data_IF_690235979303
#
_entry.id   IF_690235979303
#
_cell.length_a   1.000
_cell.length_b   1.000
_cell.length_c   1.000
_cell.angle_alpha   90.00
_cell.angle_beta   90.00
_cell.angle_gamma   90.00
#
_symmetry.space_group_name_H-M   'P 1'
#
loop_
_entity.id
_entity.type
_entity.pdbx_description
1 polymer ?
#
# COMPACT_ATOMS: atom_id res chain seq x y z
N UNK A 1 -12.02 -19.89 -18.85
CA UNK A 1 -12.83 -18.76 -18.25
C UNK A 1 -12.33 -17.30 -18.57
N UNK A 2 -12.60 -17.03 -19.58
CA UNK A 2 -12.52 -15.63 -20.74
C UNK A 2 -12.60 -14.38 -19.73
N UNK A 3 -13.16 -14.42 -18.60
CA UNK A 3 -13.16 -13.32 -17.68
C UNK A 3 -11.94 -12.59 -17.54
N UNK A 4 -10.68 -13.14 -17.46
CA UNK A 4 -10.22 -12.20 -16.91
C UNK A 4 -8.74 -11.28 -17.85
N UNK A 5 -9.39 -11.79 -19.57
CA UNK A 5 -8.54 -10.55 -20.35
C UNK A 5 -9.10 -9.11 -20.35
N UNK A 6 -9.87 -8.66 -19.97
CA UNK A 6 -10.22 -7.64 -19.66
C UNK A 6 -10.11 -6.76 -18.11
N UNK A 7 -9.42 -5.53 -18.01
CA UNK A 7 -9.50 -4.63 -16.83
C UNK A 7 -11.04 -4.23 -16.54
N UNK A 8 -11.54 -4.39 -15.40
CA UNK A 8 -12.75 -4.08 -15.19
C UNK A 8 -12.68 -2.97 -13.88
N UNK A 9 -13.88 -1.75 -13.74
CA UNK A 9 -13.48 -0.82 -12.39
C UNK A 9 -15.10 -1.13 -11.87
N UNK A 10 -15.23 -1.07 -10.79
CA UNK A 10 -16.31 -1.02 -10.19
C UNK A 10 -16.36 -0.43 -8.70
N UNK A 11 -17.18 0.86 -9.00
CA UNK A 11 -17.31 1.60 -8.37
C UNK A 11 -18.30 2.07 -7.41
N UNK A 12 -18.35 1.94 -6.55
CA UNK A 12 -19.72 1.55 -5.07
C UNK A 12 -19.71 3.09 -4.62
N UNK A 13 -21.47 3.45 -4.65
CA UNK A 13 -21.91 4.47 -4.16
C UNK A 13 -22.23 4.29 -2.28
N UNK A 14 -22.34 5.39 -1.67
CA UNK A 14 -23.23 4.87 -0.06
C UNK A 14 -24.35 4.64 -0.03
N UNK A 15 -25.11 4.90 -1.80
CA UNK A 15 -26.78 4.40 -1.79
C UNK A 15 -26.32 2.76 -2.24
N UNK A 16 -25.18 1.93 -2.36
CA UNK A 16 -25.28 0.83 -2.79
C UNK A 16 -25.16 0.38 -4.44
N UNK A 17 -25.43 1.71 -4.80
CA UNK A 17 -25.17 1.40 -6.61
C UNK A 17 -23.96 1.20 -6.56
N UNK A 18 -23.30 -0.19 -7.64
CA UNK A 18 -22.78 0.04 -8.32
C UNK A 18 -22.14 0.34 -9.88
N UNK A 19 -21.25 0.89 -10.15
CA UNK A 19 -21.26 0.80 -11.74
C UNK A 19 -20.17 0.79 -12.23
N UNK A 20 -20.07 0.29 -13.58
CA UNK A 20 -18.90 -0.61 -13.90
C UNK A 20 -18.09 -0.18 -15.29
N UNK A 21 -16.87 0.35 -15.05
CA UNK A 21 -16.38 0.78 -16.32
C UNK A 21 -15.06 0.03 -16.89
N UNK A 22 -14.49 -0.06 -17.99
CA UNK A 22 -14.22 -0.93 -18.26
C UNK A 22 -13.04 -0.08 -19.65
N UNK A 23 -13.06 1.23 -19.98
CA UNK A 23 -12.47 2.38 -20.60
C UNK A 23 -11.91 3.38 -19.98
N UNK A 24 -10.91 4.42 -19.82
CA UNK A 24 -10.48 5.43 -19.15
C UNK A 24 -10.32 5.18 -17.90
N UNK A 25 -9.84 3.72 -17.41
CA UNK A 25 -10.03 3.22 -15.79
C UNK A 25 -9.72 4.57 -15.69
N UNK A 26 -8.23 4.97 -15.57
CA UNK A 26 -7.52 6.19 -14.80
C UNK A 26 -8.33 6.91 -14.37
N UNK A 27 -8.65 7.79 -15.47
CA UNK A 27 -9.07 8.75 -15.31
C UNK A 27 -10.69 8.63 -14.35
N UNK A 28 -11.30 7.61 -14.57
CA UNK A 28 -12.43 6.99 -13.43
C UNK A 28 -12.19 6.59 -12.05
N UNK A 29 -10.58 6.73 -11.80
CA UNK A 29 -9.70 6.11 -10.47
C UNK A 29 -9.81 7.73 -9.73
N UNK A 30 -9.26 8.37 -10.75
CA UNK A 30 -8.94 9.84 -9.97
C UNK A 30 -10.43 10.85 -9.97
N UNK A 31 -11.34 10.57 -10.71
CA UNK A 31 -12.64 11.00 -10.09
C UNK A 31 -13.05 10.50 -8.77
N UNK A 32 -13.28 8.67 -9.21
CA UNK A 32 -14.15 8.41 -7.89
C UNK A 32 -13.31 8.93 -6.48
N UNK A 33 -12.23 9.00 -6.66
CA UNK A 33 -11.18 9.48 -5.39
C UNK A 33 -11.63 10.87 -5.41
N UNK A 34 -12.43 11.23 -6.05
CA UNK A 34 -13.18 13.05 -5.37
C UNK A 34 -14.11 13.16 -4.98
N UNK A 35 -15.00 11.99 -4.83
CA UNK A 35 -16.40 11.92 -5.05
C UNK A 35 -16.82 11.41 -3.60
N UNK A 36 -17.26 11.92 -2.67
CA UNK A 36 -17.25 11.61 -1.10
C UNK A 36 -18.63 10.72 -0.86
N UNK A 37 -19.13 10.42 -1.99
CA UNK A 37 -20.37 9.86 -2.09
C UNK A 37 -19.85 8.12 -2.52
N UNK A 38 -18.56 8.14 -3.27
CA UNK A 38 -18.02 6.53 -3.42
C UNK A 38 -17.26 5.91 -1.77
N UNK A 39 -17.86 4.86 -1.98
CA UNK A 39 -17.44 4.14 -0.87
C UNK A 39 -16.51 3.04 -0.82
N UNK A 40 -16.86 2.35 -1.97
CA UNK A 40 -15.56 1.35 -2.50
C UNK A 40 -15.50 1.57 -3.65
N UNK A 41 -14.03 0.88 -4.38
CA UNK A 41 -13.22 1.62 -5.76
C UNK A 41 -12.66 -0.04 -5.91
N UNK A 42 -13.28 -1.34 -6.86
CA UNK A 42 -12.65 -2.63 -6.95
C UNK A 42 -12.32 -2.65 -8.57
N UNK A 43 -11.11 -2.83 -8.20
CA UNK A 43 -10.31 -3.25 -10.00
C UNK A 43 -10.16 -4.65 -10.16
N UNK A 44 -10.59 -5.00 -11.30
CA UNK A 44 -10.44 -6.86 -11.46
C UNK A 44 -10.02 -6.65 -12.96
N UNK A 45 -8.58 -7.35 -13.19
CA UNK A 45 -7.73 -7.68 -14.40
C UNK A 45 -6.65 -8.50 -14.00
N UNK A 46 -5.97 -8.71 -15.24
CA UNK A 46 -4.46 -9.05 -14.93
C UNK A 46 -3.62 -8.16 -14.66
N UNK A 47 -2.79 -8.67 -13.35
CA UNK A 47 -1.40 -8.44 -12.72
C UNK A 47 0.21 -8.00 -13.85
N UNK A 48 -0.13 -7.16 -14.32
CA UNK A 48 1.52 -7.71 -14.72
C UNK A 48 2.40 -8.46 -14.45
N UNK A 49 3.70 -9.07 -14.99
CA UNK A 49 4.16 -10.02 -13.75
C UNK A 49 3.48 -11.01 -12.80
N UNK A 50 2.50 -11.08 -12.36
CA UNK A 50 2.13 -11.85 -11.82
C UNK A 50 1.65 -13.36 -12.57
N UNK A 51 1.97 -13.93 -11.78
CA UNK A 51 1.36 -15.44 -12.83
C UNK A 51 0.58 -16.28 -11.89
N UNK A 52 -0.35 -15.65 -11.54
CA UNK A 52 -1.33 -16.46 -10.64
C UNK A 52 -2.47 -17.49 -11.49
N UNK A 53 -2.07 -18.57 -11.71
CA UNK A 53 -2.87 -20.13 -12.44
C UNK A 53 -4.04 -20.30 -11.47
N UNK A 54 -3.89 -20.65 -10.02
CA UNK A 54 -4.95 -21.38 -9.59
C UNK A 54 -5.71 -20.21 -8.42
N UNK A 55 -5.36 -19.14 -7.83
CA UNK A 55 -6.04 -18.28 -6.96
C UNK A 55 -5.94 -16.47 -7.52
N UNK A 56 -7.25 -16.20 -7.48
CA UNK A 56 -7.36 -14.75 -7.45
C UNK A 56 -6.45 -13.98 -6.25
N UNK A 57 -5.74 -12.98 -6.66
CA UNK A 57 -4.74 -11.96 -5.42
C UNK A 57 -5.83 -10.87 -5.36
N UNK A 58 -6.04 -10.43 -3.98
CA UNK A 58 -6.39 -9.55 -3.75
C UNK A 58 -5.92 -8.87 -3.10
N UNK A 59 -5.54 -7.30 -3.62
CA UNK A 59 -4.83 -6.03 -3.09
C UNK A 59 -5.99 -5.00 -2.54
N UNK A 60 -5.50 -5.01 -1.09
CA UNK A 60 -6.48 -4.13 -0.37
C UNK A 60 -5.69 -2.56 -0.08
N UNK A 61 -5.81 -1.88 -1.00
CA UNK A 61 -5.71 -0.36 -0.59
C UNK A 61 -5.96 0.36 0.70
N UNK A 62 -5.24 0.90 1.77
CA UNK A 62 -6.28 1.63 2.73
C UNK A 62 -5.40 2.99 2.74
N UNK A 63 -6.51 3.83 3.22
CA UNK A 63 -6.35 5.01 3.68
C UNK A 63 -5.51 5.26 4.91
N UNK A 64 -4.40 6.36 4.59
CA UNK A 64 -3.05 6.50 5.36
C UNK A 64 -3.71 6.89 6.17
N UNK A 65 -2.72 6.85 7.59
CA UNK A 65 -3.20 7.53 8.98
C UNK A 65 -3.65 9.31 8.95
N UNK A 66 -2.61 9.84 8.15
CA UNK A 66 -2.72 10.96 8.29
C UNK A 66 -3.52 11.63 7.19
N UNK A 67 -4.44 11.53 6.23
CA UNK A 67 -5.35 12.10 5.96
C UNK A 67 -6.71 12.59 7.23
N UNK A 68 -6.09 13.21 8.03
CA UNK A 68 -6.93 13.89 9.22
C UNK A 68 -7.89 15.05 8.89
N UNK A 69 -8.25 14.94 7.91
CA UNK A 69 -9.49 15.86 7.09
C UNK A 69 -11.03 15.12 7.40
N UNK A 70 -10.59 14.00 7.61
CA UNK A 70 -12.09 12.83 7.84
C UNK A 70 -11.68 12.15 9.07
N UNK A 71 -12.19 12.45 10.16
CA UNK A 71 -12.07 11.82 11.55
C UNK A 71 -12.51 10.06 11.11
N UNK A 72 -13.36 9.79 10.17
CA UNK A 72 -13.93 8.45 9.68
C UNK A 72 -12.88 7.42 9.34
N UNK A 73 -11.25 7.89 9.18
CA UNK A 73 -10.35 7.16 8.61
C UNK A 73 -10.27 6.03 9.04
N UNK A 74 -10.08 6.66 10.97
CA UNK A 74 -9.47 5.79 11.91
C UNK A 74 -10.35 4.21 11.78
N UNK A 75 -11.61 4.32 11.51
CA UNK A 75 -12.68 3.35 11.51
C UNK A 75 -12.43 2.21 10.60
N UNK A 76 -12.21 2.63 9.22
CA UNK A 76 -12.75 2.36 7.88
C UNK A 76 -10.52 1.07 8.26
N UNK A 77 -9.63 1.61 8.73
CA UNK A 77 -8.65 0.67 9.22
C UNK A 77 -9.16 -0.47 9.61
N UNK A 78 -9.39 0.35 11.03
CA UNK A 78 -10.03 -0.42 12.10
C UNK A 78 -10.68 -2.11 11.48
N UNK A 79 -12.31 -1.49 11.04
CA UNK A 79 -12.60 -2.37 9.84
C UNK A 79 -11.93 -3.36 9.01
N UNK A 80 -11.36 -2.70 8.18
CA UNK A 80 -10.78 -3.67 7.12
C UNK A 80 -9.44 -4.55 7.98
N UNK A 81 -9.19 -4.39 9.17
CA UNK A 81 -8.50 -5.49 10.01
C UNK A 81 -9.19 -6.42 10.93
N UNK A 82 -10.55 -5.88 10.92
CA UNK A 82 -11.10 -6.81 11.55
C UNK A 82 -11.76 -8.18 10.53
N UNK A 83 -12.02 -7.50 9.23
CA UNK A 83 -12.44 -8.27 8.02
C UNK A 83 -11.26 -9.40 8.09
N UNK A 84 -9.85 -9.04 7.50
CA UNK A 84 -8.79 -9.43 7.35
C UNK A 84 -8.19 -10.84 8.14
N UNK A 85 -9.16 -12.22 8.08
CA UNK A 85 -8.37 -13.26 8.96
C UNK A 85 -7.34 -14.07 8.51
N UNK A 86 -6.72 -13.85 7.31
CA UNK A 86 -5.81 -14.22 6.72
C UNK A 86 -5.06 -13.83 5.50
N UNK A 87 -3.90 -13.77 5.38
CA UNK A 87 -2.90 -12.91 4.56
C UNK A 87 -2.00 -12.09 4.68
N UNK A 88 -1.45 -11.29 3.80
CA UNK A 88 0.11 -10.55 4.23
C UNK A 88 -0.74 -9.39 4.17
N UNK A 89 -0.33 -8.58 5.17
CA UNK A 89 -0.24 -6.98 5.47
C UNK A 89 1.24 -6.85 5.14
N UNK A 90 0.76 -5.30 4.31
CA UNK A 90 2.13 -4.90 4.02
C UNK A 90 1.93 -3.09 4.82
N UNK A 91 2.66 -2.90 5.79
CA UNK A 91 3.09 -2.18 6.64
C UNK A 91 4.07 -1.41 6.13
N UNK A 92 3.75 -0.07 4.92
CA UNK A 92 4.62 0.62 4.47
C UNK A 92 5.06 2.15 5.87
N UNK A 93 6.43 2.00 5.86
CA UNK A 93 7.10 2.76 6.01
C UNK A 93 7.79 4.02 5.21
N UNK A 94 7.18 5.54 5.68
CA UNK A 94 8.55 5.93 5.04
C UNK A 94 9.61 6.63 5.86
N UNK A 95 10.67 6.90 5.11
CA UNK A 95 12.12 6.67 5.14
C UNK A 95 12.16 7.80 5.84
N UNK A 96 11.62 9.04 5.56
CA UNK A 96 11.89 10.08 6.12
C UNK A 96 11.28 10.78 7.73
N UNK A 97 10.32 9.97 8.05
CA UNK A 97 8.98 10.26 8.71
C UNK A 97 9.04 9.22 10.25
N UNK A 98 10.26 8.39 10.18
CA UNK A 98 9.64 7.54 11.23
C UNK A 98 8.81 7.88 12.89
N UNK A 99 8.45 7.31 12.99
CA UNK A 99 8.59 7.48 14.53
C UNK A 99 7.37 8.77 15.07
N UNK A 100 6.37 8.65 14.69
CA UNK A 100 5.05 10.08 14.59
C UNK A 100 3.97 8.86 15.56
N UNK A 101 3.30 9.74 16.49
CA UNK A 101 2.26 9.65 17.23
C UNK A 101 1.57 8.58 16.42
N UNK A 102 0.28 8.82 15.51
CA UNK A 102 -0.14 8.49 14.37
C UNK A 102 0.05 6.78 14.02
N UNK A 103 1.46 6.70 13.88
CA UNK A 103 2.02 5.83 13.46
C UNK A 103 2.37 4.72 14.73
N UNK A 104 2.65 4.96 15.70
CA UNK A 104 2.75 4.11 17.06
C UNK A 104 0.95 3.53 17.39
N UNK A 105 0.19 4.31 17.21
CA UNK A 105 -0.94 3.92 17.44
C UNK A 105 -1.70 3.07 16.31
N UNK A 106 -1.09 3.06 15.39
CA UNK A 106 -1.66 1.93 13.86
C UNK A 106 -0.66 0.52 14.26
N UNK A 107 0.49 0.87 14.78
CA UNK A 107 0.95 -0.79 15.12
C UNK A 107 0.93 -0.92 16.56
N UNK A 108 0.18 -0.95 17.14
CA UNK A 108 -0.11 -1.05 18.08
C UNK A 108 -1.93 -1.71 18.15
N UNK A 109 -2.58 -1.34 16.81
CA UNK A 109 -4.03 -1.94 16.45
C UNK A 109 -3.35 -3.19 15.52
N UNK A 110 -2.36 -2.84 14.53
CA UNK A 110 -1.93 -3.88 13.48
C UNK A 110 -1.48 -5.34 14.52
N UNK A 111 -0.69 -4.83 15.82
CA UNK A 111 0.21 -5.55 16.29
C UNK A 111 -1.31 -6.66 17.39
N UNK A 112 -2.29 -5.65 17.88
CA UNK A 112 -3.08 -6.63 18.52
C UNK A 112 -4.35 -7.24 17.56
N UNK A 113 -4.41 -6.80 16.22
CA UNK A 113 -4.87 -7.85 14.86
C UNK A 113 -4.69 -8.89 14.40
N UNK A 114 -2.83 -9.48 14.52
CA UNK A 114 -2.50 -9.97 14.13
C UNK A 114 -2.27 -11.26 15.54
N UNK A 115 -2.53 -10.62 16.84
CA UNK A 115 -2.90 -11.51 18.09
C UNK A 115 -4.26 -11.94 17.90
N UNK A 116 -5.08 -11.60 17.21
CA UNK A 116 -5.96 -12.32 16.86
C UNK A 116 -6.21 -13.34 15.99
N UNK A 117 -5.85 -12.65 14.76
CA UNK A 117 -5.51 -13.66 13.03
C UNK A 117 -4.43 -14.30 12.94
N UNK A 118 -4.08 -15.02 14.05
CA UNK A 118 -2.52 -16.08 13.34
C UNK A 118 -2.21 -16.55 12.37
N UNK A 119 -3.15 -16.44 11.21
CA UNK A 119 -2.76 -17.06 9.65
C UNK A 119 -2.59 -15.70 8.87
N UNK A 120 -2.60 -14.45 9.77
CA UNK A 120 -2.36 -13.04 9.07
C UNK A 120 -0.55 -13.50 9.26
N UNK A 121 0.00 -12.34 8.72
CA UNK A 121 1.34 -11.79 8.24
C UNK A 121 1.52 -10.88 8.03
N UNK A 122 3.19 -9.86 8.29
CA UNK A 122 2.89 -8.62 8.05
C UNK A 122 4.04 -8.62 7.91
N UNK A 123 4.83 -7.80 6.95
CA UNK A 123 5.98 -7.50 5.97
C UNK A 123 5.98 -6.06 6.19
N UNK A 124 6.80 -5.48 6.97
CA UNK A 124 7.43 -3.84 6.89
C UNK A 124 8.15 -3.21 5.80
N UNK A 125 7.59 -2.73 4.61
CA UNK A 125 8.32 -1.94 3.68
C UNK A 125 8.85 -0.34 4.23
N UNK A 126 10.11 -0.33 3.96
CA UNK A 126 10.67 1.10 4.78
C UNK A 126 10.64 1.96 2.72
N UNK A 127 9.63 2.73 2.39
CA UNK A 127 9.52 3.22 1.43
C UNK A 127 10.46 4.57 1.41
N UNK A 128 11.47 4.88 0.13
CA UNK A 128 11.44 6.45 0.07
C UNK A 128 13.26 6.31 0.17
N UNK A 129 13.84 5.02 0.24
CA UNK A 129 15.25 4.66 0.67
C UNK A 129 15.95 5.54 -0.23
N UNK A 130 15.46 5.95 -1.43
CA UNK A 130 16.55 6.91 -2.35
C UNK A 130 16.13 8.50 -2.09
N UNK A 131 15.23 8.91 -1.12
CA UNK A 131 15.33 9.95 0.18
C UNK A 131 16.64 10.40 0.73
N UNK A 132 17.36 9.36 1.42
CA UNK A 132 18.51 9.03 2.36
C UNK A 132 19.71 10.16 1.59
N UNK A 133 20.13 10.80 3.14
CA UNK A 133 21.43 11.84 2.79
C UNK A 133 22.49 10.84 2.59
N UNK A 134 22.95 10.35 1.95
CA UNK A 134 24.21 9.62 1.39
C UNK A 134 25.26 9.98 2.58
N UNK A 135 25.50 10.89 2.94
CA UNK A 135 26.49 11.42 3.26
C UNK A 135 26.86 11.19 4.72
N UNK A 136 25.48 11.11 5.42
CA UNK A 136 25.33 11.24 6.89
C UNK A 136 24.67 9.97 7.40
N UNK A 137 23.74 9.43 6.82
CA UNK A 137 22.76 8.35 6.31
C UNK A 137 23.11 6.50 5.75
N UNK A 138 23.21 5.86 6.43
CA UNK A 138 23.00 4.47 5.63
C UNK A 138 21.83 3.64 5.63
N UNK A 139 21.74 2.88 4.32
CA UNK A 139 20.16 1.92 4.27
C UNK A 139 20.38 1.31 5.36
N UNK A 140 21.40 0.89 5.95
CA UNK A 140 22.17 -0.06 6.87
C UNK A 140 21.74 0.44 8.59
N UNK A 141 22.01 1.83 8.37
CA UNK A 141 21.61 2.51 10.10
C UNK A 141 20.03 2.54 10.12
N UNK A 142 19.43 2.92 8.39
CA UNK A 142 18.08 3.08 8.77
C UNK A 142 16.87 1.54 9.02
N UNK A 143 17.62 0.48 8.58
CA UNK A 143 17.19 -0.59 8.48
C UNK A 143 17.49 -0.86 9.97
N UNK A 144 18.45 -0.99 11.14
CA UNK A 144 19.02 -0.56 12.24
C UNK A 144 17.46 -0.41 12.75
N UNK A 145 17.71 1.03 12.90
CA UNK A 145 16.89 2.50 13.95
C UNK A 145 15.28 1.72 13.60
N UNK A 146 15.27 1.16 12.74
CA UNK A 146 13.54 0.95 12.33
C UNK A 146 13.48 -0.67 12.90
N UNK A 147 14.32 -1.49 12.94
CA UNK A 147 13.71 -2.79 13.38
C UNK A 147 13.90 -2.31 15.24
N UNK A 148 14.74 -1.41 15.80
CA UNK A 148 14.44 -1.36 17.28
C UNK A 148 13.00 -0.40 17.19
N UNK A 149 12.75 0.51 16.74
CA UNK A 149 11.42 0.63 16.90
C UNK A 149 10.13 0.01 16.39
N UNK A 150 10.65 -1.08 15.84
CA UNK A 150 9.29 -1.78 15.75
C UNK A 150 9.41 -2.86 16.70
N UNK A 151 10.79 -2.99 17.41
CA UNK A 151 10.73 -3.68 18.69
C UNK A 151 10.35 -3.53 19.58
N UNK A 152 10.12 -2.10 19.85
CA UNK A 152 9.47 -1.11 20.98
C UNK A 152 8.08 -1.39 20.95
N UNK A 153 7.83 -1.56 19.86
CA UNK A 153 5.87 -1.49 19.42
C UNK A 153 5.65 -2.98 19.37
N UNK A 154 6.24 -4.06 20.14
CA UNK A 154 5.81 -5.40 19.91
C UNK A 154 6.39 -6.32 18.61
N UNK A 155 6.88 -6.00 18.08
CA UNK A 155 7.36 -6.83 16.58
C UNK A 155 8.48 -7.12 16.72
N UNK A 156 9.14 -8.57 17.46
CA UNK A 156 10.41 -8.16 18.05
C UNK A 156 11.76 -9.06 16.97
N UNK A 157 11.19 -9.33 15.92
CA UNK A 157 11.51 -10.12 14.63
C UNK A 157 10.55 -9.60 13.40
N UNK A 158 11.14 -8.14 13.36
CA UNK A 158 9.90 -7.84 11.84
C UNK A 158 10.55 -8.14 10.33
N UNK A 159 10.13 -8.55 9.82
CA UNK A 159 10.57 -8.80 8.05
C UNK A 159 10.22 -7.53 7.72
N UNK A 160 11.58 -6.83 7.46
CA UNK A 160 11.71 -5.66 6.99
C UNK A 160 12.64 -5.62 5.69
N UNK A 161 11.97 -4.96 4.84
CA UNK A 161 12.95 -4.42 3.06
C UNK A 161 12.80 -3.34 3.07
N UNK A 162 13.81 -2.68 2.68
CA UNK A 162 14.34 -1.36 2.38
C UNK A 162 13.77 -1.43 1.22
N UNK A 163 13.30 0.01 0.38
CA UNK A 163 12.48 0.09 -1.13
C UNK A 163 12.83 1.96 -1.85
N UNK A 164 12.65 1.87 -2.98
CA UNK A 164 12.22 2.96 -3.33
C UNK A 164 11.53 2.50 -4.76
N UNK A 165 10.10 2.89 -4.26
CA UNK A 165 9.18 2.69 -5.48
C UNK A 165 9.09 3.81 -6.20
N UNK A 166 9.74 4.74 -6.50
CA UNK A 166 9.95 5.82 -7.53
C UNK A 166 11.11 5.12 -8.41
N UNK A 167 12.30 4.79 -7.82
CA UNK A 167 13.52 4.15 -8.72
C UNK A 167 12.57 2.58 -9.53
N UNK A 168 11.97 1.50 -8.73
CA UNK A 168 11.39 0.91 -9.26
C UNK A 168 10.63 1.02 -10.51
N UNK A 169 9.69 1.61 -10.57
CA UNK A 169 8.39 2.89 -11.29
C UNK A 169 9.83 2.65 -12.72
N UNK A 170 10.98 3.96 -12.23
CA UNK A 170 11.81 4.21 -12.96
C UNK A 170 12.47 3.16 -14.60
N UNK A 171 12.67 2.41 -13.06
CA UNK A 171 13.44 1.21 -13.65
C UNK A 171 12.35 0.17 -15.13
N UNK A 172 11.25 0.27 -14.29
CA UNK A 172 10.23 -1.01 -14.92
C UNK A 172 10.17 0.45 -16.30
N UNK A 173 9.92 1.55 -16.56
CA UNK A 173 9.54 2.61 -17.54
C UNK A 173 10.52 1.97 -18.54
N UNK A 174 12.06 2.18 -18.15
CA UNK A 174 13.18 2.13 -18.72
C UNK A 174 13.16 0.48 -19.86
N UNK A 175 12.95 -0.41 -18.83
CA UNK A 175 12.27 -1.79 -19.29
C UNK A 175 11.67 -2.12 -19.97
N UNK A 176 10.44 -1.32 -20.43
CA UNK A 176 9.61 -1.27 -21.12
C UNK A 176 10.03 -0.44 -22.49
N UNK A 177 10.59 -0.16 -22.66
CA UNK A 177 11.69 0.66 -23.68
C UNK A 177 10.83 2.36 -23.86
N UNK A 178 9.80 2.63 -22.61
CA UNK A 178 9.36 3.98 -22.77
C UNK A 178 10.44 5.21 -22.17
N UNK A 179 10.30 6.09 -23.14
CA UNK A 179 11.07 7.49 -23.09
C UNK A 179 10.73 7.56 -21.43
N UNK A 180 11.94 7.76 -20.53
CA UNK A 180 11.16 8.60 -19.56
C UNK A 180 11.48 10.16 -20.01
N UNK A 181 10.36 11.12 -18.95
CA UNK A 181 10.73 12.26 -18.92
C UNK A 181 11.74 12.89 -18.65
N UNK A 182 12.31 14.14 -19.09
CA UNK A 182 13.74 14.52 -18.73
C UNK A 182 14.01 15.20 -17.38
N UNK A 183 13.07 15.18 -16.85
CA UNK A 183 13.20 14.80 -15.02
C UNK A 183 13.72 13.62 -14.00
N UNK A 184 13.12 12.82 -15.24
CA UNK A 184 12.97 11.22 -14.74
C UNK A 184 14.65 10.59 -15.28
N UNK A 185 15.06 11.56 -16.19
CA UNK A 185 16.40 11.18 -16.01
C UNK A 185 17.41 12.08 -15.26
N UNK A 186 17.33 13.02 -14.64
CA UNK A 186 17.98 13.97 -13.77
C UNK A 186 18.04 13.56 -12.67
N UNK A 187 17.32 12.50 -12.03
CA UNK A 187 17.19 12.64 -10.69
C UNK A 187 17.49 10.82 -10.73
#
# INVERSE_FOLDING_TARGET
DDSAEHTRLYITYSNGKTIVREENIASAIEWANKDKRVTDVFLRGPVKDVRNRDKALLIVDTPGPNNARDMSHGGILEDTLSRITEGLTVYVINAAYRGTCDDRDLLKQLHASLKQHPKMKVLFVINQADKLDAERESIEGMVLETVDYLKENGFHRPNLIPTSALAACMFQKALDEKRMSRKERLD
#
